data_IF_227383186048
#
_entry.id   IF_227383186048
#
_cell.length_a   1.000
_cell.length_b   1.000
_cell.length_c   1.000
_cell.angle_alpha   90.00
_cell.angle_beta   90.00
_cell.angle_gamma   90.00
#
_symmetry.space_group_name_H-M   'P 1'
#
loop_
_entity.id
_entity.type
_entity.pdbx_description
1 polymer ?
#
# COMPACT_ATOMS: atom_id res chain seq x y z
N UNK A 1 10.83 1.60 -9.09
CA UNK A 1 11.49 2.69 -7.76
C UNK A 1 11.69 2.20 -6.49
N UNK A 2 10.34 2.23 -6.02
CA UNK A 2 10.23 1.62 -4.83
C UNK A 2 10.87 -0.10 -4.60
N UNK A 3 11.34 -0.83 -5.18
CA UNK A 3 12.03 -2.31 -5.20
C UNK A 3 13.43 -1.83 -5.29
N UNK A 4 14.14 -1.04 -5.62
CA UNK A 4 14.85 -0.45 -6.02
C UNK A 4 15.87 0.15 -4.65
N UNK A 5 14.98 1.32 -4.21
CA UNK A 5 15.00 1.96 -3.33
C UNK A 5 15.00 1.18 -1.60
N UNK A 6 14.16 0.38 -1.14
CA UNK A 6 14.16 -0.78 -0.68
C UNK A 6 15.08 -2.35 -0.64
N UNK A 7 15.55 -2.04 -1.68
CA UNK A 7 16.42 -3.66 -1.95
C UNK A 7 15.60 -4.69 -1.89
N UNK A 8 14.59 -4.83 -2.00
CA UNK A 8 13.92 -5.83 -2.67
C UNK A 8 13.12 -6.16 -3.64
N UNK A 9 12.65 -7.11 -4.26
CA UNK A 9 12.02 -7.69 -5.70
C UNK A 9 10.83 -6.90 -5.44
N UNK A 10 10.42 -6.88 -7.07
CA UNK A 10 9.32 -6.36 -7.90
C UNK A 10 8.23 -7.20 -7.17
N UNK A 11 8.44 -8.64 -7.01
CA UNK A 11 7.47 -9.55 -6.67
C UNK A 11 7.45 -9.28 -4.88
N UNK A 12 8.58 -9.21 -4.49
CA UNK A 12 7.85 -8.61 -2.93
C UNK A 12 7.30 -7.53 -2.83
N UNK A 13 6.92 -6.39 -3.75
CA UNK A 13 6.64 -4.95 -3.45
C UNK A 13 5.18 -5.22 -4.00
N UNK A 14 4.75 -6.52 -4.91
CA UNK A 14 3.60 -6.68 -5.10
C UNK A 14 2.79 -7.40 -3.99
N UNK A 15 3.47 -8.36 -3.00
CA UNK A 15 2.98 -8.93 -1.67
C UNK A 15 2.60 -8.14 -0.58
N UNK A 16 3.62 -6.87 -0.65
CA UNK A 16 3.14 -6.25 0.41
C UNK A 16 2.11 -5.40 0.33
N UNK A 17 1.97 -4.94 -1.37
CA UNK A 17 0.93 -4.33 -1.51
C UNK A 17 -0.66 -5.29 -1.74
N UNK A 18 -0.60 -6.19 -1.75
CA UNK A 18 -1.65 -7.45 -1.35
C UNK A 18 -1.74 -7.38 0.06
N UNK A 19 -1.12 -8.00 0.35
CA UNK A 19 -1.34 -7.41 2.46
C UNK A 19 -1.78 -5.96 2.78
N UNK A 20 -1.19 -5.78 2.39
CA UNK A 20 -1.97 -3.99 2.62
C UNK A 20 -3.75 -3.73 2.50
N UNK A 21 -3.70 -3.94 1.05
CA UNK A 21 -5.36 -4.03 0.56
C UNK A 21 -5.91 -4.78 1.37
N UNK A 22 -5.59 -5.86 1.46
CA UNK A 22 -6.39 -7.12 2.79
C UNK A 22 -6.60 -6.47 4.00
N UNK A 23 -5.55 -6.02 4.78
CA UNK A 23 -5.84 -5.19 6.10
C UNK A 23 -6.75 -3.98 6.05
N UNK A 24 -6.36 -3.65 4.63
CA UNK A 24 -7.41 -1.96 4.66
C UNK A 24 -8.74 -2.47 4.19
N UNK A 25 -9.21 -3.94 3.54
CA UNK A 25 -10.08 -4.33 2.72
C UNK A 25 -10.37 -3.20 1.87
N UNK A 26 -9.20 -3.04 1.13
CA UNK A 26 -9.59 -2.38 -0.69
C UNK A 26 -8.99 -3.50 -1.26
N UNK A 27 -9.80 -2.57 -2.61
CA UNK A 27 -9.70 -3.85 -3.77
C UNK A 27 -8.55 -3.28 -5.06
N UNK A 28 -8.02 -1.93 -4.80
CA UNK A 28 -6.93 -1.15 -5.67
C UNK A 28 -6.33 0.18 -4.55
N UNK A 29 -5.37 0.60 -5.24
CA UNK A 29 -4.58 1.41 -5.20
C UNK A 29 -5.73 2.83 -4.41
N UNK A 30 -6.51 3.25 -4.97
CA UNK A 30 -7.24 3.85 -4.79
C UNK A 30 -7.65 4.51 -3.39
N UNK A 31 -8.91 2.81 -3.80
CA UNK A 31 -9.38 2.41 -2.11
C UNK A 31 -8.66 2.09 -1.13
N UNK A 32 -7.22 2.17 -1.25
CA UNK A 32 -6.31 1.72 -0.17
C UNK A 32 -6.00 3.25 0.54
N UNK A 33 -5.51 3.76 -0.37
CA UNK A 33 -5.52 5.27 -0.08
C UNK A 33 -6.52 6.36 0.90
N UNK A 34 -7.74 5.93 0.08
CA UNK A 34 -8.56 6.16 1.03
C UNK A 34 -9.29 5.72 2.20
N UNK A 35 -9.31 4.43 2.44
CA UNK A 35 -9.50 4.20 3.39
C UNK A 35 -8.29 4.40 4.29
N UNK A 36 -6.87 4.55 4.17
CA UNK A 36 -6.04 5.08 5.02
C UNK A 36 -5.84 6.17 5.53
N UNK A 37 -6.47 7.11 4.47
CA UNK A 37 -6.61 8.62 5.47
C UNK A 37 -7.45 8.51 6.09
N UNK A 38 -9.05 7.70 5.86
CA UNK A 38 -10.38 7.64 6.62
C UNK A 38 -9.96 7.07 8.34
N UNK A 39 -9.00 6.08 8.48
CA UNK A 39 -7.64 5.84 9.57
C UNK A 39 -7.21 6.54 9.78
N UNK A 40 -6.49 8.08 9.63
CA UNK A 40 -5.37 8.39 9.81
C UNK A 40 -3.78 8.06 9.71
N UNK A 41 -3.72 6.52 9.11
CA UNK A 41 -2.96 6.00 8.69
C UNK A 41 -1.64 6.94 7.73
N UNK A 42 -2.38 7.82 7.16
CA UNK A 42 -1.54 8.87 5.57
C UNK A 42 -2.22 10.10 6.01
N UNK A 43 -1.85 10.70 5.65
CA UNK A 43 -2.25 12.41 5.47
C UNK A 43 -2.06 12.67 4.15
N UNK A 44 -2.88 13.15 3.74
CA UNK A 44 -2.90 14.17 2.44
C UNK A 44 -2.30 15.66 2.68
N UNK A 45 -0.77 15.61 2.09
CA UNK A 45 -0.13 17.13 2.57
C UNK A 45 0.35 17.30 1.29
#
# INVERSE_FOLDING_TARGET
EVAAQLYISQKTVKNHLASIYQKLDARDRTQAVLQAVRMGIVSLS
#
